data_IF_911728783374
#
_entry.id   IF_911728783374
#
_cell.length_a   1.000
_cell.length_b   1.000
_cell.length_c   1.000
_cell.angle_alpha   90.00
_cell.angle_beta   90.00
_cell.angle_gamma   90.00
#
_symmetry.space_group_name_H-M   'P 1'
#
loop_
_entity.id
_entity.type
_entity.pdbx_description
1 polymer ?
#
# COMPACT_ATOMS: atom_id res chain seq x y z
N UNK A 1 -4.32 12.26 6.77
CA UNK A 1 -4.47 12.61 5.64
C UNK A 1 -3.18 12.75 4.77
N UNK A 2 -3.51 12.65 3.37
CA UNK A 2 -2.61 12.67 2.37
C UNK A 2 -2.97 13.32 0.80
N UNK A 3 -1.79 14.04 0.26
CA UNK A 3 -2.37 14.15 -1.18
C UNK A 3 -0.64 14.07 -1.83
N UNK A 4 -0.92 12.72 -3.01
CA UNK A 4 0.75 12.41 -3.33
C UNK A 4 0.20 12.47 -4.76
N UNK A 5 1.46 12.99 -5.80
CA UNK A 5 1.07 12.30 -7.23
C UNK A 5 0.95 11.43 -7.66
N UNK A 6 1.20 10.50 -6.36
CA UNK A 6 0.37 8.85 -7.10
C UNK A 6 0.40 8.27 -5.79
N UNK A 7 -0.51 6.98 -6.12
CA UNK A 7 -0.89 5.86 -4.83
C UNK A 7 -0.03 4.80 -5.13
N UNK A 8 0.58 4.19 -4.44
CA UNK A 8 1.06 2.81 -4.64
C UNK A 8 0.85 1.86 -3.53
N UNK A 9 0.40 0.37 -4.13
CA UNK A 9 0.65 -0.71 -3.44
C UNK A 9 1.70 -1.73 -3.77
N UNK A 10 2.20 -1.95 -3.13
CA UNK A 10 3.39 -2.80 -3.14
C UNK A 10 3.98 -2.35 -4.69
N UNK A 11 4.59 -1.27 -4.79
CA UNK A 11 5.35 -1.12 -6.09
C UNK A 11 4.07 -0.54 -7.27
N UNK A 12 2.76 -1.02 -7.37
CA UNK A 12 1.64 -0.67 -8.41
C UNK A 12 1.02 0.17 -7.76
N UNK A 13 0.89 1.39 -8.91
CA UNK A 13 0.00 2.47 -9.01
C UNK A 13 -1.43 1.98 -8.87
N UNK A 14 -1.96 2.38 -7.83
CA UNK A 14 -3.37 2.23 -7.42
C UNK A 14 -4.39 3.84 -8.51
N UNK A 15 -3.63 4.65 -8.59
CA UNK A 15 -4.14 5.53 -9.62
C UNK A 15 -3.90 6.21 -11.14
N UNK A 16 -2.89 4.89 -11.58
CA UNK A 16 -2.14 4.74 -13.09
C UNK A 16 -1.55 6.49 -12.86
N UNK A 17 -1.01 6.52 -12.21
CA UNK A 17 0.09 7.60 -12.29
C UNK A 17 -0.95 9.22 -12.31
N UNK A 18 -1.90 9.14 -11.43
CA UNK A 18 -2.12 10.67 -11.48
C UNK A 18 -2.78 10.97 -9.87
N UNK A 19 -2.64 11.92 -9.15
CA UNK A 19 -2.76 12.36 -8.34
C UNK A 19 -3.85 11.42 -7.25
N UNK A 20 -3.25 11.24 -5.76
CA UNK A 20 -4.30 10.81 -4.98
C UNK A 20 -4.69 11.74 -3.73
N UNK A 21 -6.15 11.70 -3.36
CA UNK A 21 -6.36 12.24 -1.95
C UNK A 21 -6.76 11.21 -1.06
N UNK A 22 -5.95 11.30 0.37
CA UNK A 22 -5.78 10.28 0.98
C UNK A 22 -6.48 10.69 2.17
N UNK A 23 -7.27 9.34 2.92
CA UNK A 23 -7.63 9.55 4.77
C UNK A 23 -7.67 8.78 5.06
N UNK A 24 -6.98 8.36 6.27
CA UNK A 24 -6.71 7.31 7.05
C UNK A 24 -6.98 7.96 8.66
N UNK A 25 -7.77 7.77 9.16
CA UNK A 25 -8.66 7.65 10.15
C UNK A 25 -8.45 6.12 11.35
N UNK A 26 -7.82 6.39 12.40
CA UNK A 26 -7.53 5.06 13.11
C UNK A 26 -7.26 5.33 14.75
N UNK A 27 -7.74 4.86 15.36
CA UNK A 27 -7.93 4.54 16.93
C UNK A 27 -7.31 3.26 17.79
N UNK A 28 -6.38 3.50 18.51
CA UNK A 28 -5.60 2.21 18.93
C UNK A 28 -5.82 2.67 20.20
N UNK A 29 -6.60 1.75 21.36
CA UNK A 29 -7.17 2.06 22.80
C UNK A 29 -5.90 1.55 23.41
N UNK A 30 -5.81 1.62 25.19
CA UNK A 30 -4.80 1.16 25.53
C UNK A 30 -4.40 0.06 25.57
N UNK A 31 -5.18 -1.10 25.24
CA UNK A 31 -5.15 -2.38 25.77
C UNK A 31 -4.56 -3.04 24.02
N UNK A 32 -4.60 -1.96 23.73
CA UNK A 32 -3.72 -2.57 21.95
C UNK A 32 -4.92 -3.12 20.94
N UNK A 33 -6.13 -2.74 21.17
CA UNK A 33 -7.25 -2.60 19.97
C UNK A 33 -7.09 -1.96 19.49
N UNK A 34 -7.11 -1.74 18.00
CA UNK A 34 -6.95 -0.97 16.46
C UNK A 34 -8.03 -0.96 15.86
N UNK A 35 -8.92 -0.14 15.63
CA UNK A 35 -10.00 0.06 14.25
C UNK A 35 -9.54 1.33 13.64
N UNK A 36 -9.98 1.21 12.45
CA UNK A 36 -10.03 2.51 11.79
C UNK A 36 -10.18 2.27 10.06
N UNK A 37 -10.54 3.17 9.32
CA UNK A 37 -10.99 3.30 7.89
C UNK A 37 -10.15 3.85 6.93
N UNK A 38 -9.81 3.84 5.40
CA UNK A 38 -9.11 4.76 4.33
C UNK A 38 -10.06 4.79 3.52
N UNK A 39 -9.72 6.19 3.01
CA UNK A 39 -10.49 6.53 1.91
C UNK A 39 -9.39 6.71 0.94
N UNK A 40 -9.21 6.55 -0.45
CA UNK A 40 -8.70 6.89 -1.73
C UNK A 40 -9.28 7.06 -3.16
N UNK A 41 -8.98 8.24 -3.47
CA UNK A 41 -9.19 7.90 -5.25
C UNK A 41 -8.72 7.08 -5.78
N UNK A 42 -9.09 6.28 -6.92
CA UNK A 42 -8.49 5.11 -7.45
C UNK A 42 -8.61 5.10 -8.74
N UNK A 43 -7.96 4.84 -9.57
CA UNK A 43 -7.91 4.67 -11.44
C UNK A 43 -7.35 3.16 -11.56
N UNK A 44 -7.59 2.04 -11.24
CA UNK A 44 -7.33 0.94 -11.02
C UNK A 44 -7.40 0.24 -12.53
N UNK A 45 -8.12 1.00 -13.58
CA UNK A 45 -8.44 0.31 -14.92
C UNK A 45 -8.55 1.48 -15.87
N UNK A 46 -7.84 1.86 -16.47
CA UNK A 46 -7.46 2.96 -17.32
C UNK A 46 -8.49 3.34 -18.24
N UNK A 47 -9.48 2.22 -18.81
CA UNK A 47 -10.38 2.17 -19.33
C UNK A 47 -11.67 2.42 -18.74
N UNK A 48 -11.71 2.64 -16.88
CA UNK A 48 -12.86 2.83 -16.48
C UNK A 48 -12.47 4.35 -16.01
N UNK A 49 -13.90 5.07 -15.33
CA UNK A 49 -14.03 5.68 -14.76
C UNK A 49 -13.02 5.81 -13.36
N UNK A 50 -12.57 7.13 -12.79
CA UNK A 50 -12.58 6.70 -11.46
C UNK A 50 -13.27 6.53 -10.75
N UNK A 51 -12.54 5.73 -9.28
CA UNK A 51 -13.04 4.77 -8.54
C UNK A 51 -12.36 5.33 -7.09
N UNK A 52 -13.41 4.99 -6.10
CA UNK A 52 -12.42 5.38 -4.54
C UNK A 52 -12.55 4.11 -4.17
N UNK A 53 -11.42 4.08 -3.79
CA UNK A 53 -11.32 2.60 -2.65
C UNK A 53 -11.16 3.27 -0.82
N UNK A 54 -12.49 2.39 -0.69
CA UNK A 54 -12.99 2.58 1.06
C UNK A 54 -11.96 1.43 1.69
N UNK A 55 -11.44 1.49 2.80
CA UNK A 55 -11.12 0.27 3.46
C UNK A 55 -11.82 0.69 5.05
N UNK A 56 -12.05 -0.47 5.44
CA UNK A 56 -12.45 -0.51 7.28
C UNK A 56 -11.55 -1.93 7.52
N UNK A 57 -10.59 -1.74 8.75
CA UNK A 57 -9.77 -2.46 9.55
C UNK A 57 -9.89 -3.08 11.10
N UNK A 58 -9.63 -3.84 11.13
CA UNK A 58 -9.85 -3.74 12.61
C UNK A 58 -8.27 -4.90 12.93
N UNK A 59 -7.96 -4.98 14.08
CA UNK A 59 -6.38 -5.47 14.55
C UNK A 59 -6.21 -5.16 16.44
N UNK A 60 -4.78 -5.85 16.36
CA UNK A 60 -4.19 -5.89 17.65
C UNK A 60 -2.76 -5.45 17.22
N UNK A 61 -2.32 -4.23 18.15
CA UNK A 61 -1.28 -3.97 18.50
C UNK A 61 -0.52 -4.36 20.02
N UNK A 62 1.11 -4.70 20.10
CA UNK A 62 1.37 -5.33 20.95
C UNK A 62 2.71 -4.56 21.16
N UNK A 63 3.42 -4.65 22.61
CA UNK A 63 4.58 -4.26 22.48
C UNK A 63 5.60 -5.83 22.95
N UNK A 64 6.50 -6.03 22.20
CA UNK A 64 7.38 -7.31 23.01
C UNK A 64 8.61 -6.80 23.88
N UNK A 65 8.93 -5.70 23.57
CA UNK A 65 9.78 -4.76 24.51
C UNK A 65 10.02 -3.44 24.10
N UNK A 66 10.81 -2.67 25.03
CA UNK A 66 11.21 -1.12 24.60
C UNK A 66 11.37 -1.20 23.18
N UNK A 67 12.00 -2.34 22.54
CA UNK A 67 12.63 -1.49 20.84
C UNK A 67 12.15 -2.57 19.93
N UNK A 68 10.90 -3.38 20.29
CA UNK A 68 10.33 -4.35 19.54
C UNK A 68 8.68 -4.14 19.85
N UNK A 69 8.13 -3.81 18.48
CA UNK A 69 6.45 -3.66 18.70
C UNK A 69 5.69 -4.58 17.31
N UNK A 70 4.73 -4.93 17.66
CA UNK A 70 4.15 -6.02 16.56
C UNK A 70 2.43 -5.06 16.32
N UNK A 71 2.27 -5.28 15.03
CA UNK A 71 0.57 -5.22 15.18
C UNK A 71 0.18 -6.18 13.87
N UNK A 72 -0.57 -6.74 13.90
CA UNK A 72 -2.21 -7.79 13.06
C UNK A 72 -3.55 -6.92 12.72
N UNK A 73 -3.49 -6.49 11.21
CA UNK A 73 -4.81 -6.12 10.95
C UNK A 73 -5.59 -6.86 10.14
N UNK A 74 -6.56 -7.01 9.96
CA UNK A 74 -8.04 -7.45 9.29
C UNK A 74 -8.53 -6.50 8.80
N UNK A 75 -8.57 -6.71 7.29
CA UNK A 75 -8.81 -5.09 6.92
C UNK A 75 -10.07 -5.79 4.96
N UNK A 76 -11.05 -4.98 5.20
CA UNK A 76 -11.67 -5.55 4.25
C UNK A 76 -11.64 -4.24 3.35
N UNK A 77 -11.33 -4.23 1.88
CA UNK A 77 -10.35 -3.12 0.59
C UNK A 77 -12.21 -3.33 -0.15
N UNK A 78 -13.16 -1.67 -0.33
CA UNK A 78 -14.78 -1.83 -1.14
C UNK A 78 -14.07 -0.61 -2.43
N UNK A 79 -14.74 -1.12 -3.47
CA UNK A 79 -14.52 -0.02 -4.73
C UNK A 79 -16.16 0.01 -5.05
N UNK A 80 -16.64 0.75 -4.31
CA UNK A 80 -17.98 0.88 -4.73
C UNK A 80 -18.93 1.53 -5.89
N UNK A 81 -17.86 2.52 -6.69
CA UNK A 81 -18.09 2.94 -7.51
C UNK A 81 -17.19 2.77 -8.96
N UNK A 82 -16.91 1.40 -8.86
CA UNK A 82 -16.43 0.59 -9.96
C UNK A 82 -17.69 0.00 -10.81
N UNK A 83 -17.54 -0.08 -11.76
CA UNK A 83 -18.75 -0.58 -12.71
C UNK A 83 -18.69 -2.47 -12.58
N UNK A 84 -17.31 -2.71 -12.46
CA UNK A 84 -17.26 -4.15 -11.74
C UNK A 84 -18.19 -4.85 -10.56
N UNK A 85 -18.17 -3.81 -10.26
CA UNK A 85 -19.31 -4.12 -8.63
C UNK A 85 -18.43 -4.77 -7.80
N UNK A 86 -18.54 -5.54 -6.87
CA UNK A 86 -17.56 -6.17 -5.72
C UNK A 86 -16.73 -6.98 -6.11
N UNK A 87 -16.38 -7.38 -7.17
CA UNK A 87 -15.16 -7.89 -7.95
C UNK A 87 -14.13 -7.48 -7.29
N UNK A 88 -14.09 -6.09 -7.55
CA UNK A 88 -12.72 -5.84 -6.73
C UNK A 88 -12.72 -5.84 -5.13
N UNK A 89 -13.51 -5.95 -4.47
CA UNK A 89 -13.63 -5.95 -3.38
C UNK A 89 -12.86 -7.36 -2.49
N UNK A 90 -11.76 -7.07 -1.54
CA UNK A 90 -11.03 -8.09 -0.96
C UNK A 90 -10.57 -8.20 0.12
N UNK A 91 -9.85 -8.97 0.63
CA UNK A 91 -9.90 -9.08 2.23
C UNK A 91 -8.15 -9.25 2.24
N UNK A 92 -7.84 -8.44 3.41
CA UNK A 92 -6.33 -9.13 3.90
C UNK A 92 -6.20 -9.11 5.06
N UNK A 93 -5.25 -9.77 5.60
CA UNK A 93 -4.47 -9.92 7.08
C UNK A 93 -3.09 -9.69 6.80
N UNK A 94 -2.85 -8.40 7.25
CA UNK A 94 -1.42 -8.15 7.35
C UNK A 94 -0.66 -8.11 9.16
N UNK A 95 0.79 -8.18 8.96
CA UNK A 95 1.58 -8.66 9.98
C UNK A 95 2.69 -7.71 9.77
N UNK A 96 2.20 -6.73 10.87
CA UNK A 96 3.61 -5.68 11.07
C UNK A 96 4.66 -5.86 11.96
N UNK A 97 5.75 -5.47 12.18
CA UNK A 97 6.63 -6.02 13.00
C UNK A 97 7.36 -4.64 13.12
N UNK A 98 8.04 -4.00 13.67
CA UNK A 98 9.08 -2.56 13.85
C UNK A 98 9.77 -2.81 15.29
N UNK A 99 11.16 -2.55 14.57
CA UNK A 99 12.32 -2.53 15.50
C UNK A 99 12.48 -0.88 15.64
N UNK A 100 12.86 -0.46 17.10
CA UNK A 100 13.04 1.18 17.42
C UNK A 100 12.19 2.14 16.24
N UNK A 101 10.96 1.65 15.85
CA UNK A 101 10.02 2.83 15.43
C UNK A 101 10.92 2.89 13.81
N UNK A 102 12.50 2.58 13.03
CA UNK A 102 12.92 2.92 12.14
C UNK A 102 13.34 2.02 11.22
N UNK A 103 13.26 0.53 11.14
CA UNK A 103 12.87 -0.59 10.81
C UNK A 103 11.51 -1.77 11.05
N UNK A 104 11.08 -1.55 9.73
CA UNK A 104 9.87 -2.60 9.65
C UNK A 104 9.79 -3.76 8.85
N UNK A 105 9.78 -4.91 9.54
CA UNK A 105 8.91 -6.30 8.52
C UNK A 105 7.33 -5.62 8.31
N UNK A 106 6.98 -6.34 7.35
CA UNK A 106 5.82 -6.32 6.99
C UNK A 106 5.41 -7.78 6.54
N UNK A 107 4.52 -8.55 6.73
CA UNK A 107 3.83 -9.31 5.49
C UNK A 107 2.50 -9.46 5.28
N UNK A 108 1.68 -9.71 3.89
CA UNK A 108 0.33 -9.50 3.91
C UNK A 108 -0.20 -11.06 3.23
N UNK A 109 -1.66 -11.29 3.77
CA UNK A 109 -2.33 -12.60 2.57
C UNK A 109 -3.96 -11.92 2.43
N UNK A 110 -4.00 -12.09 1.14
CA UNK A 110 -5.38 -11.99 0.47
C UNK A 110 -5.77 -13.61 -0.15
N UNK A 111 -6.87 -13.81 0.71
CA UNK A 111 -7.52 -15.30 -0.53
C UNK A 111 -7.75 -14.66 -1.70
N UNK A 112 -8.11 -13.24 -1.91
CA UNK A 112 -8.98 -12.86 -2.83
C UNK A 112 -8.57 -11.56 -3.37
N UNK A 113 -7.15 -11.37 -3.65
CA UNK A 113 -6.74 -10.06 -4.01
C UNK A 113 -7.40 -9.60 -5.63
N UNK A 114 -7.96 -8.55 -5.75
CA UNK A 114 -7.94 -8.29 -7.61
C UNK A 114 -6.68 -7.92 -8.05
N UNK A 115 -6.97 -8.93 -9.13
CA UNK A 115 -6.02 -8.97 -10.51
C UNK A 115 -6.30 -8.34 -11.41
N UNK A 116 -5.63 -6.80 -11.76
CA UNK A 116 -5.71 -6.40 -12.76
C UNK A 116 -4.72 -6.82 -13.87
N UNK A 117 -5.10 -7.06 -14.88
CA UNK A 117 -4.46 -7.76 -15.99
C UNK A 117 -4.75 -6.52 -17.14
N UNK A 118 -3.61 -6.62 -17.77
CA UNK A 118 -3.74 -5.98 -18.83
C UNK A 118 -4.83 -6.12 -20.15
N UNK A 119 -5.04 -5.79 -20.46
CA UNK A 119 -6.27 -6.02 -22.01
C UNK A 119 -5.37 -6.73 -22.97
N UNK A 120 -5.56 -7.63 -23.51
CA UNK A 120 -7.22 -8.07 -24.02
C UNK A 120 -7.77 -9.02 -22.69
N UNK A 121 -7.28 -8.94 -21.53
CA UNK A 121 -7.84 -10.05 -20.73
C UNK A 121 -8.78 -9.71 -19.56
N UNK A 122 -9.06 -8.94 -19.76
CA UNK A 122 -10.51 -8.39 -18.39
C UNK A 122 -10.93 -9.30 -17.43
N UNK A 123 -10.48 -10.81 -17.22
CA UNK A 123 -11.03 -11.69 -16.71
C UNK A 123 -10.60 -10.96 -15.22
N UNK A 124 -11.25 -10.66 -14.07
CA UNK A 124 -11.26 -10.41 -12.69
C UNK A 124 -11.00 -11.54 -12.29
N UNK A 125 -9.93 -12.57 -11.65
CA UNK A 125 -10.08 -13.73 -10.88
C UNK A 125 -9.45 -13.43 -10.09
N UNK A 126 -10.47 -13.07 -8.99
CA UNK A 126 -9.95 -13.14 -7.66
C UNK A 126 -9.02 -14.33 -6.77
N UNK A 127 -7.82 -13.64 -7.13
CA UNK A 127 -6.38 -14.93 -6.85
C UNK A 127 -6.02 -14.76 -5.55
N UNK A 128 -5.46 -15.72 -4.61
CA UNK A 128 -4.78 -15.48 -3.30
C UNK A 128 -3.50 -14.69 -3.82
N UNK A 129 -3.07 -13.57 -2.88
CA UNK A 129 -1.82 -12.94 -2.74
C UNK A 129 -1.24 -13.13 -1.44
N UNK A 130 0.14 -12.99 -1.37
CA UNK A 130 0.91 -13.10 -0.53
C UNK A 130 2.23 -12.22 -0.52
N UNK A 131 2.33 -11.35 0.21
CA UNK A 131 3.73 -10.65 0.40
C UNK A 131 4.51 -10.37 1.39
N UNK A 132 5.62 -9.91 1.13
CA UNK A 132 6.42 -9.70 2.60
C UNK A 132 7.78 -8.39 1.89
N UNK A 133 7.94 -7.93 3.06
CA UNK A 133 8.59 -6.27 2.67
C UNK A 133 9.26 -5.89 3.89
N UNK A 134 10.52 -5.55 3.56
CA UNK A 134 11.47 -4.88 4.62
C UNK A 134 11.20 -3.63 4.33
N UNK A 135 11.13 -2.52 5.24
CA UNK A 135 11.46 -0.96 5.00
C UNK A 135 11.71 -0.64 6.04
N UNK A 136 12.41 0.74 5.67
CA UNK A 136 13.28 1.47 7.16
C UNK A 136 13.33 2.87 6.62
N UNK A 137 13.16 3.55 8.08
CA UNK A 137 12.60 5.40 7.56
C UNK A 137 13.81 6.02 9.18
N UNK A 138 14.88 6.76 8.70
CA UNK A 138 15.84 7.30 9.94
C UNK A 138 15.75 8.51 9.68
N UNK A 139 15.65 9.08 10.42
CA UNK A 139 16.05 10.48 10.80
C UNK A 139 17.83 10.64 10.71
N UNK A 140 18.35 11.39 9.38
CA UNK A 140 19.64 11.08 9.50
C UNK A 140 20.30 13.07 9.63
N UNK A 141 19.46 13.90 9.79
CA UNK A 141 19.70 15.28 9.90
C UNK A 141 18.64 16.24 10.23
N UNK A 142 18.79 16.56 11.16
CA UNK A 142 17.30 18.04 11.49
C UNK A 142 15.97 17.19 11.21
N UNK A 143 15.25 17.45 10.85
CA UNK A 143 14.10 17.47 10.16
C UNK A 143 14.46 16.19 8.84
N UNK A 144 14.82 15.90 8.88
CA UNK A 144 15.22 15.41 7.03
C UNK A 144 15.32 13.71 7.63
N UNK A 145 14.62 12.73 7.01
CA UNK A 145 14.79 11.30 7.43
C UNK A 145 14.77 10.81 5.86
N UNK A 146 15.51 9.38 5.52
CA UNK A 146 15.86 8.54 4.24
C UNK A 146 15.02 7.88 4.26
N UNK A 147 14.33 7.32 3.40
CA UNK A 147 13.77 6.22 3.25
C UNK A 147 14.21 4.81 2.21
N UNK A 148 14.00 3.80 2.62
CA UNK A 148 13.78 2.75 1.51
C UNK A 148 13.01 1.67 2.03
N UNK A 149 12.72 0.75 0.70
CA UNK A 149 11.99 -0.13 1.31
C UNK A 149 12.43 -1.36 -0.15
N UNK A 150 12.36 -2.38 0.43
CA UNK A 150 12.01 -4.03 -0.97
C UNK A 150 11.37 -4.77 -0.36
N UNK A 151 10.80 -4.99 -1.08
CA UNK A 151 9.41 -6.46 -0.69
C UNK A 151 9.17 -7.05 -2.10
N UNK A 152 8.14 -8.27 -1.98
CA UNK A 152 7.99 -9.15 -2.67
C UNK A 152 6.55 -9.81 -2.84
N UNK A 153 5.47 -9.92 -3.69
CA UNK A 153 4.65 -10.35 -3.70
C UNK A 153 4.39 -11.38 -4.41
N UNK A 154 3.45 -12.04 -4.41
CA UNK A 154 3.03 -13.77 -4.98
C UNK A 154 1.86 -13.60 -5.00
N UNK A 155 1.20 -14.01 -6.31
CA UNK A 155 -0.11 -14.17 -6.89
C UNK A 155 -0.50 -15.77 -7.12
N UNK A 156 -0.86 -16.16 -6.37
CA UNK A 156 -2.04 -17.78 -6.73
C UNK A 156 -2.74 -17.11 -8.11
N UNK A 157 -3.08 -18.82 -8.95
CA UNK A 157 -4.41 -18.72 -9.79
C UNK A 157 -3.78 -18.82 -11.04
N UNK A 158 -4.73 -19.16 -11.90
CA UNK A 158 -4.35 -19.34 -13.49
C UNK A 158 -3.16 -19.07 -14.41
N UNK A 159 -2.70 -17.85 -13.87
CA UNK A 159 -1.53 -16.88 -14.41
C UNK A 159 -1.21 -16.56 -13.07
N UNK A 160 -0.24 -17.42 -12.18
CA UNK A 160 0.32 -17.46 -11.22
C UNK A 160 1.61 -16.49 -11.08
N UNK A 161 2.06 -15.79 -10.74
CA UNK A 161 3.74 -15.11 -10.52
C UNK A 161 4.00 -14.26 -9.45
N UNK A 162 5.30 -13.98 -9.34
CA UNK A 162 6.26 -13.28 -8.63
C UNK A 162 6.13 -12.16 -9.34
N UNK A 163 6.52 -11.05 -7.86
CA UNK A 163 7.28 -9.78 -8.23
C UNK A 163 7.99 -8.96 -7.27
N UNK A 164 9.35 -8.55 -7.53
CA UNK A 164 9.80 -7.58 -6.65
C UNK A 164 9.96 -6.14 -6.88
N UNK A 165 9.78 -5.28 -5.62
CA UNK A 165 9.25 -3.80 -5.87
C UNK A 165 10.37 -3.55 -4.59
N UNK A 166 10.85 -1.95 -5.19
CA UNK A 166 11.98 -1.23 -4.10
C UNK A 166 11.43 0.02 -3.91
N UNK A 167 11.72 0.59 -3.05
CA UNK A 167 11.33 2.53 -3.09
C UNK A 167 12.67 3.10 -2.26
N UNK A 168 13.00 4.00 -2.70
CA UNK A 168 13.80 4.79 -1.76
C UNK A 168 13.77 6.49 -2.07
N UNK A 169 13.84 7.33 -0.89
CA UNK A 169 13.24 8.63 -0.80
C UNK A 169 13.65 9.19 0.22
N UNK A 170 13.21 10.57 0.93
CA UNK A 170 13.55 11.63 1.74
C UNK A 170 11.84 11.63 2.04
N UNK A 171 12.28 12.34 3.61
CA UNK A 171 10.80 12.79 4.41
C UNK A 171 11.51 14.39 4.87
N UNK A 172 10.66 15.40 4.62
CA UNK A 172 10.86 16.53 5.59
C UNK A 172 10.09 16.80 6.65
N UNK A 173 9.90 16.32 8.09
CA UNK A 173 9.18 16.62 8.93
C UNK A 173 8.77 18.34 9.67
N UNK A 174 7.48 19.11 9.02
CA UNK A 174 7.54 20.63 9.47
C UNK A 174 6.54 20.20 10.54
N UNK A 175 6.49 19.68 11.80
CA UNK A 175 5.62 19.61 12.86
C UNK A 175 4.46 18.51 12.52
N UNK A 176 2.59 19.15 12.06
CA UNK A 176 1.76 18.90 11.46
C UNK A 176 1.46 18.39 10.38
N UNK A 177 2.81 18.78 9.47
CA UNK A 177 3.07 18.19 8.07
C UNK A 177 4.43 17.84 7.56
N UNK A 178 4.33 16.19 6.83
CA UNK A 178 5.40 15.98 6.18
C UNK A 178 5.57 16.27 5.10
N UNK A 179 6.59 16.59 4.11
CA UNK A 179 6.71 16.68 2.85
C UNK A 179 7.87 15.40 2.68
N UNK A 180 7.30 14.66 1.61
CA UNK A 180 7.79 13.37 1.23
C UNK A 180 8.39 13.70 -0.39
N UNK A 181 9.62 13.12 -0.63
CA UNK A 181 9.87 12.51 -2.03
C UNK A 181 10.52 11.46 -2.01
N UNK A 182 9.73 10.61 -3.16
CA UNK A 182 10.40 9.04 -3.34
C UNK A 182 10.31 8.71 -5.15
N UNK A 183 11.27 7.45 -4.89
CA UNK A 183 11.16 6.89 -6.26
C UNK A 183 11.02 5.43 -5.81
N UNK A 184 9.64 5.11 -6.68
CA UNK A 184 9.41 3.54 -6.62
C UNK A 184 9.29 2.70 -7.88
N UNK A 185 9.81 1.70 -7.94
CA UNK A 185 9.69 0.80 -8.97
C UNK A 185 9.58 -0.63 -8.79
N UNK A 186 9.63 -1.95 -9.75
CA UNK A 186 9.09 -2.81 -10.06
C UNK A 186 10.08 -3.73 -10.85
N UNK A 187 10.41 -5.21 -10.54
CA UNK A 187 10.41 -6.08 -11.30
C UNK A 187 10.11 -6.45 -12.66
N UNK A 188 10.77 -6.61 -13.89
CA UNK A 188 10.07 -7.22 -15.25
C UNK A 188 9.03 -7.69 -14.80
N UNK A 189 8.64 -8.30 -14.09
CA UNK A 189 7.24 -9.98 -13.94
C UNK A 189 5.92 -8.74 -13.73
N UNK A 190 6.55 -7.63 -12.68
CA UNK A 190 5.47 -7.10 -12.83
C UNK A 190 4.31 -6.35 -13.83
N UNK A 191 5.31 -5.95 -14.81
CA UNK A 191 4.92 -5.41 -15.94
C UNK A 191 3.83 -6.75 -16.41
N UNK A 192 4.44 -8.12 -16.65
CA UNK A 192 4.09 -8.55 -17.28
C UNK A 192 2.38 -9.31 -16.42
N UNK A 193 2.26 -8.95 -15.31
CA UNK A 193 0.92 -9.38 -14.46
C UNK A 193 0.40 -8.00 -14.09
N UNK A 194 0.63 -6.66 -14.26
CA UNK A 194 -0.09 -5.40 -14.76
C UNK A 194 0.17 -4.51 -15.66
N UNK A 195 -0.82 -3.59 -15.21
CA UNK A 195 -0.41 -2.56 -16.53
C UNK A 195 1.04 -1.96 -16.50
N UNK A 196 1.97 -2.08 -17.67
CA UNK A 196 2.73 -2.20 -17.93
C UNK A 196 2.93 0.05 -17.29
N UNK A 197 2.21 1.29 -17.79
CA UNK A 197 2.23 2.28 -16.59
C UNK A 197 2.02 1.92 -14.92
N UNK A 198 1.15 1.70 -14.62
CA UNK A 198 1.14 1.30 -13.39
C UNK A 198 2.01 0.24 -12.51
N UNK A 199 3.16 -0.24 -13.35
CA UNK A 199 4.46 -1.21 -12.39
C UNK A 199 5.97 -0.45 -13.24
N UNK A 200 5.58 0.81 -14.00
CA UNK A 200 6.90 1.37 -14.22
C UNK A 200 7.75 1.70 -12.65
N UNK A 201 8.80 2.20 -13.32
CA UNK A 201 9.53 3.16 -11.85
C UNK A 201 9.16 4.83 -11.97
N UNK A 202 8.35 5.13 -11.36
CA UNK A 202 8.29 6.64 -10.84
C UNK A 202 8.47 7.33 -9.25
N UNK A 203 8.95 8.72 -10.08
CA UNK A 203 8.75 9.94 -8.88
C UNK A 203 7.42 10.28 -8.11
N UNK A 204 7.37 10.01 -7.07
CA UNK A 204 6.06 10.35 -6.22
C UNK A 204 6.17 11.52 -5.22
N UNK A 205 5.50 12.36 -5.54
CA UNK A 205 5.73 13.74 -4.67
C UNK A 205 4.47 13.23 -3.15
N UNK A 206 4.84 13.55 -1.87
CA UNK A 206 3.50 13.23 -0.78
C UNK A 206 3.77 14.36 -0.19
N UNK A 207 2.27 14.81 0.09
CA UNK A 207 2.16 16.19 1.36
C UNK A 207 1.51 15.67 2.38
N UNK A 208 1.87 15.03 3.78
CA UNK A 208 0.56 14.30 4.21
C UNK A 208 0.53 15.03 5.73
N UNK A 209 -0.78 15.65 6.15
CA UNK A 209 -0.96 16.12 7.56
C UNK A 209 -1.47 15.34 8.34
N UNK A 210 -0.77 15.47 9.78
CA UNK A 210 -1.61 14.97 11.00
C UNK A 210 -2.16 16.14 11.75
N UNK A 211 -3.13 15.57 12.26
CA UNK A 211 -4.27 15.81 12.82
C UNK A 211 -5.02 15.25 14.25
#
# INVERSE_FOLDING_TARGET
MALSSDYFVRGISRTNNNPALQLDLHYTNPNGFVAGAFASNTRIDPGEPRDVELSAFLGYAWNFDDAWHGRVLASHYAYPWNRAGSHYNYDELDLDISYQGWLHFSAGYSPHSPRFVAAPYRELIGVSEQSAEVSAQRQVFGKLSLLAGVGYSHLDGPKSGAYTYWSGGAAYDLQSVTLALGYVNTSSEAKALFYNAAASGQWTGTVIWRF
#
